data_IF_356727743485
#
_entry.id   IF_356727743485
#
_cell.length_a   1.000
_cell.length_b   1.000
_cell.length_c   1.000
_cell.angle_alpha   90.00
_cell.angle_beta   90.00
_cell.angle_gamma   90.00
#
_symmetry.space_group_name_H-M   'P 1'
#
loop_
_entity.id
_entity.type
_entity.pdbx_description
1 polymer ?
#
# COMPACT_ATOMS: atom_id res chain seq x y z
N UNK A 1 19.89 -2.37 23.69
CA UNK A 1 18.86 -1.71 22.56
C UNK A 1 17.44 -1.41 22.72
N UNK A 2 17.06 -0.84 22.73
CA UNK A 2 15.79 -0.41 22.94
C UNK A 2 14.24 -1.08 22.36
N UNK A 3 14.71 -1.56 21.51
CA UNK A 3 13.62 -2.03 20.64
C UNK A 3 13.22 -3.39 20.50
N UNK A 4 13.41 -4.40 21.58
CA UNK A 4 13.40 -4.81 22.14
C UNK A 4 12.22 -6.26 20.79
N UNK A 5 11.09 -6.71 20.88
CA UNK A 5 10.56 -7.45 19.88
C UNK A 5 9.91 -7.19 18.62
N UNK A 6 9.93 -5.78 18.86
CA UNK A 6 9.28 -4.35 17.94
C UNK A 6 10.19 -5.11 16.14
N UNK A 7 9.69 -4.87 15.34
CA UNK A 7 9.91 -5.43 13.99
C UNK A 7 10.55 -4.10 13.47
N UNK A 8 10.22 -3.04 13.83
CA UNK A 8 10.87 -2.10 13.35
C UNK A 8 10.61 -0.56 14.57
N UNK A 9 11.12 0.59 14.14
CA UNK A 9 11.15 1.49 15.04
C UNK A 9 9.70 2.64 15.21
N UNK A 10 8.70 1.81 13.57
CA UNK A 10 7.32 2.69 13.53
C UNK A 10 6.09 1.97 14.62
N UNK A 11 7.04 0.41 14.46
CA UNK A 11 6.06 -0.58 15.83
C UNK A 11 6.42 -0.33 16.79
N UNK A 12 7.63 0.20 17.45
CA UNK A 12 7.86 0.11 18.73
C UNK A 12 7.47 1.87 18.93
N UNK A 13 7.53 3.04 18.44
CA UNK A 13 6.62 4.42 18.69
C UNK A 13 5.57 4.12 18.79
N UNK A 14 4.51 3.26 18.32
CA UNK A 14 3.31 3.42 18.03
C UNK A 14 2.72 2.57 19.35
N UNK A 15 3.04 1.52 19.83
CA UNK A 15 3.36 0.83 20.97
C UNK A 15 3.23 1.68 21.98
N UNK A 16 4.34 2.55 22.64
CA UNK A 16 4.50 3.66 23.04
C UNK A 16 3.70 4.29 23.15
N UNK A 17 2.82 5.19 22.35
CA UNK A 17 1.74 5.85 22.06
C UNK A 17 0.40 5.21 22.45
N UNK A 18 0.25 3.89 22.52
CA UNK A 18 -0.86 3.00 22.96
C UNK A 18 -0.58 3.14 24.51
N UNK A 19 0.43 2.35 24.93
CA UNK A 19 0.21 2.76 26.32
C UNK A 19 0.20 4.15 27.37
N UNK A 20 1.11 5.51 26.64
CA UNK A 20 0.73 6.53 26.96
C UNK A 20 -0.87 7.42 26.78
N UNK A 21 -1.80 6.95 25.48
CA UNK A 21 -3.02 6.90 25.42
C UNK A 21 -3.87 6.07 26.99
N UNK A 22 -3.48 4.94 26.79
CA UNK A 22 -3.75 4.07 28.43
C UNK A 22 -3.70 4.62 29.77
N UNK A 23 -2.66 5.30 29.61
CA UNK A 23 -1.75 6.05 31.14
C UNK A 23 -3.22 7.48 31.35
N UNK A 24 -3.38 8.13 30.21
CA UNK A 24 -4.20 9.32 30.13
C UNK A 24 -5.89 8.77 30.39
N UNK A 25 -6.15 7.63 30.25
CA UNK A 25 -7.61 7.12 30.56
C UNK A 25 -8.05 7.61 32.06
N UNK A 26 -7.65 7.89 32.93
CA UNK A 26 -8.04 8.58 34.24
C UNK A 26 -8.28 9.88 33.89
N UNK A 27 -7.32 11.02 33.28
CA UNK A 27 -7.81 12.01 32.84
C UNK A 27 -8.87 12.46 32.02
N UNK A 28 -8.97 11.88 30.75
CA UNK A 28 -9.41 11.93 29.83
C UNK A 28 -10.35 10.86 28.90
N UNK A 29 -11.33 10.75 28.74
CA UNK A 29 -11.91 9.85 27.83
C UNK A 29 -10.98 9.45 26.67
N UNK A 30 -10.80 8.28 26.36
CA UNK A 30 -9.61 7.62 25.57
C UNK A 30 -10.56 6.71 25.05
N UNK A 31 -9.94 6.26 23.35
CA UNK A 31 -10.70 4.75 22.64
C UNK A 31 -8.98 4.79 22.00
N UNK A 32 -8.81 3.39 21.46
CA UNK A 32 -7.80 3.34 20.62
C UNK A 32 -8.47 2.60 19.25
N UNK A 33 -7.78 3.24 18.01
CA UNK A 33 -8.18 2.01 16.55
C UNK A 33 -7.04 1.82 16.02
N UNK A 34 -7.17 0.43 16.04
CA UNK A 34 -6.02 -0.16 15.18
C UNK A 34 -6.22 0.03 13.42
N UNK A 35 -5.90 0.30 12.68
CA UNK A 35 -6.21 0.29 11.33
C UNK A 35 -5.50 -0.99 10.56
N UNK A 36 -5.70 -1.43 9.73
CA UNK A 36 -5.05 -2.28 8.80
C UNK A 36 -4.08 -1.42 7.72
N UNK A 37 -3.59 -1.51 6.80
CA UNK A 37 -2.62 -1.02 5.58
C UNK A 37 -4.28 -0.20 4.28
N UNK A 38 -3.87 1.20 5.35
CA UNK A 38 -5.18 1.89 4.55
C UNK A 38 -4.78 2.14 3.52
N UNK A 39 -5.27 2.23 2.71
CA UNK A 39 -6.13 2.27 0.71
C UNK A 39 -6.50 3.75 0.68
N UNK A 40 -7.05 3.94 -0.61
CA UNK A 40 -7.69 4.89 -1.28
C UNK A 40 -9.32 4.90 -0.46
N UNK A 41 -9.74 5.76 -0.68
CA UNK A 41 -11.92 6.18 0.04
C UNK A 41 -12.12 5.37 -1.35
N UNK A 42 -13.37 4.81 -0.41
CA UNK A 42 -14.28 4.06 -1.53
C UNK A 42 -15.48 4.78 -1.56
N UNK A 43 -15.65 5.24 -0.55
CA UNK A 43 -17.05 6.41 -0.93
C UNK A 43 -16.43 7.62 -0.79
N UNK A 44 -16.04 8.13 -0.14
CA UNK A 44 -16.35 9.65 0.62
C UNK A 44 -14.82 9.78 0.66
N UNK A 45 -14.30 11.25 0.64
CA UNK A 45 -15.18 12.28 0.08
C UNK A 45 -15.27 12.31 -1.63
N UNK A 46 -14.51 10.94 -2.06
CA UNK A 46 -14.48 10.98 -3.47
C UNK A 46 -14.10 9.39 -3.95
N UNK A 47 -14.55 8.23 -4.59
CA UNK A 47 -14.18 7.32 -4.76
C UNK A 47 -12.45 7.32 -5.42
N UNK A 48 -11.93 6.55 -4.68
CA UNK A 48 -10.44 6.55 -5.31
C UNK A 48 -9.61 7.58 -4.38
N UNK A 49 -9.72 8.53 -3.39
CA UNK A 49 -9.16 9.51 -3.15
C UNK A 49 -8.11 9.00 -2.18
N UNK A 50 -6.91 9.56 -2.43
CA UNK A 50 -6.01 9.43 -1.43
C UNK A 50 -5.23 10.72 -1.71
N UNK A 51 -4.46 11.23 -0.25
CA UNK A 51 -3.50 12.12 -0.34
C UNK A 51 -2.29 11.69 -0.45
N UNK A 52 -2.08 10.45 0.27
CA UNK A 52 -0.53 9.70 -0.17
C UNK A 52 -0.60 8.53 -1.02
N UNK A 53 0.60 9.18 -1.58
CA UNK A 53 0.94 7.78 -2.91
C UNK A 53 1.93 6.97 -1.89
N UNK A 54 2.18 6.95 -0.65
CA UNK A 54 2.87 6.00 -0.21
C UNK A 54 2.24 4.52 0.36
N UNK A 55 3.17 3.37 0.09
CA UNK A 55 3.01 1.90 0.11
C UNK A 55 2.32 1.43 -1.32
N UNK A 56 1.08 0.96 -0.89
CA UNK A 56 0.02 0.16 -2.10
C UNK A 56 -0.49 0.82 -3.06
N UNK A 57 -0.68 2.22 -3.01
CA UNK A 57 -1.12 3.22 -3.78
C UNK A 57 0.07 3.53 -4.67
N UNK A 58 1.25 4.25 -3.79
CA UNK A 58 2.46 3.95 -4.94
C UNK A 58 2.52 2.73 -5.69
N UNK A 59 2.72 1.63 -5.23
CA UNK A 59 3.06 0.88 -5.80
C UNK A 59 1.97 0.75 -7.35
N UNK A 60 0.25 0.72 -6.95
CA UNK A 60 -0.42 0.57 -7.70
C UNK A 60 -0.36 2.05 -8.87
N UNK A 61 -0.12 3.13 -8.47
CA UNK A 61 0.11 4.10 -9.37
C UNK A 61 1.52 3.90 -10.27
N UNK A 62 2.67 3.34 -9.54
CA UNK A 62 4.07 3.01 -10.66
C UNK A 62 3.80 1.95 -11.76
N UNK A 63 3.32 0.88 -11.03
CA UNK A 63 2.37 0.08 -11.96
C UNK A 63 1.42 0.18 -13.33
N UNK A 64 0.38 1.05 -13.05
CA UNK A 64 -0.08 1.17 -13.72
C UNK A 64 0.62 2.51 -15.15
N UNK A 65 1.49 3.26 -14.22
CA UNK A 65 2.23 3.68 -15.94
C UNK A 65 3.40 3.06 -16.18
N UNK A 66 3.33 1.42 -15.87
CA UNK A 66 4.21 0.51 -16.27
C UNK A 66 5.59 0.37 -16.21
N UNK A 67 6.04 1.41 -15.01
CA UNK A 67 7.37 1.49 -14.65
C UNK A 67 7.45 0.25 -13.58
N UNK A 68 6.01 0.10 -12.74
CA UNK A 68 6.60 -1.34 -12.13
C UNK A 68 5.77 -2.82 -12.56
N UNK A 69 6.71 -3.08 -13.27
CA UNK A 69 6.31 -4.53 -14.06
C UNK A 69 6.26 -5.94 -13.00
N UNK A 70 6.75 -6.09 -11.87
CA UNK A 70 7.25 -7.55 -11.57
C UNK A 70 7.18 -6.72 -9.90
N UNK A 71 6.57 -7.73 -9.40
CA UNK A 71 6.19 -7.58 -7.55
C UNK A 71 6.52 -9.56 -7.01
N UNK A 72 7.16 -8.82 -6.06
CA UNK A 72 7.59 -10.32 -5.29
C UNK A 72 6.52 -10.13 -4.37
N UNK A 73 5.29 -10.91 -5.08
CA UNK A 73 3.82 -11.01 -3.98
C UNK A 73 3.39 -12.17 -4.39
N UNK A 74 3.16 -13.19 -3.53
CA UNK A 74 1.92 -14.36 -3.66
C UNK A 74 0.80 -14.02 -3.50
N UNK A 75 -0.06 -14.42 -4.88
CA UNK A 75 -0.97 -14.00 -5.49
C UNK A 75 -2.30 -15.08 -4.40
N UNK A 76 -1.53 -15.67 -3.26
CA UNK A 76 -2.83 -16.56 -2.65
C UNK A 76 -2.65 -16.17 -1.22
N UNK A 77 -2.01 -15.37 -1.05
CA UNK A 77 -1.75 -14.58 0.45
C UNK A 77 -3.17 -13.63 0.94
N UNK A 78 -3.59 -13.68 1.93
CA UNK A 78 -4.71 -12.55 2.05
C UNK A 78 -3.52 -11.56 2.33
N UNK A 79 -4.55 -10.62 2.00
CA UNK A 79 -3.66 -9.23 2.16
C UNK A 79 -4.82 -7.95 3.30
N UNK A 80 -4.41 -6.90 4.04
CA UNK A 80 -5.03 -6.37 4.68
C UNK A 80 -5.42 -5.08 4.34
N UNK A 81 -6.22 -4.63 3.51
CA UNK A 81 -6.80 -3.29 2.85
C UNK A 81 -7.79 -2.98 3.86
N UNK A 82 -7.27 -1.63 4.04
CA UNK A 82 -8.34 -0.87 4.86
C UNK A 82 -8.70 0.63 3.77
N UNK A 83 -10.14 0.90 3.55
CA UNK A 83 -10.39 2.52 2.73
C UNK A 83 -10.45 2.99 3.79
N UNK A 84 -9.65 4.46 3.68
CA UNK A 84 -9.41 5.70 5.05
C UNK A 84 -10.65 5.70 5.21
N UNK A 85 -11.89 6.12 4.30
CA UNK A 85 -13.10 6.36 5.01
C UNK A 85 -13.80 5.68 6.10
N UNK A 86 -13.59 4.35 6.14
CA UNK A 86 -14.31 3.09 6.47
C UNK A 86 -13.06 3.47 7.89
N UNK A 87 -11.97 3.95 8.29
CA UNK A 87 -10.73 4.06 9.31
C UNK A 87 -11.59 5.26 10.04
N UNK A 88 -11.76 6.02 9.25
CA UNK A 88 -12.31 7.83 9.20
C UNK A 88 -13.44 7.55 10.30
N UNK A 89 -14.41 6.53 9.60
CA UNK A 89 -15.98 6.80 10.25
C UNK A 89 -15.61 5.41 11.68
N UNK A 90 -14.95 4.37 11.60
CA UNK A 90 -14.32 3.47 12.59
C UNK A 90 -13.90 4.46 13.60
N UNK A 91 -13.23 5.74 13.50
CA UNK A 91 -12.98 6.87 14.57
C UNK A 91 -13.65 7.27 15.38
N UNK A 92 -14.33 7.71 14.36
CA UNK A 92 -15.62 8.38 14.67
C UNK A 92 -16.95 7.85 15.55
N UNK A 93 -17.53 6.78 15.30
CA UNK A 93 -17.68 6.01 15.71
C UNK A 93 -17.57 5.21 17.07
N UNK A 94 -16.13 4.93 16.90
CA UNK A 94 -15.52 4.44 18.43
C UNK A 94 -15.03 5.86 19.29
N UNK A 95 -15.22 7.01 19.19
CA UNK A 95 -14.57 7.93 19.77
C UNK A 95 -16.26 8.68 20.82
N UNK A 96 -17.18 8.04 19.74
CA UNK A 96 -18.64 8.59 20.34
C UNK A 96 -19.09 7.31 21.10
N UNK A 97 -18.81 6.20 20.58
CA UNK A 97 -19.03 5.29 21.72
C UNK A 97 -18.41 5.06 23.02
N UNK A 98 -17.20 5.46 22.96
CA UNK A 98 -16.19 5.90 24.22
C UNK A 98 -16.69 7.13 25.01
N UNK A 99 -16.75 8.09 24.43
CA UNK A 99 -17.78 9.44 25.30
C UNK A 99 -19.01 8.83 25.85
N UNK A 100 -19.81 7.94 25.17
CA UNK A 100 -21.00 7.35 26.29
C UNK A 100 -20.52 6.33 27.19
N UNK A 101 -19.91 6.15 27.19
CA UNK A 101 -19.71 4.92 28.32
C UNK A 101 -19.32 5.47 30.00
N UNK A 102 -20.24 4.96 31.34
CA UNK A 102 -20.48 5.56 32.25
C UNK A 102 -18.77 5.53 33.09
N UNK A 103 -18.41 6.55 33.93
CA UNK A 103 -17.30 7.00 34.39
C UNK A 103 -16.84 5.54 35.12
N UNK A 104 -17.88 5.00 35.69
CA UNK A 104 -17.76 3.64 36.27
C UNK A 104 -17.25 2.69 35.78
N UNK A 105 -17.31 2.44 34.39
CA UNK A 105 -17.25 1.28 33.71
C UNK A 105 -15.61 1.13 33.55
N UNK A 106 -15.05 0.08 34.22
CA UNK A 106 -13.99 -0.16 33.31
C UNK A 106 -14.01 -1.20 32.37
N UNK A 107 -13.97 -0.40 31.41
CA UNK A 107 -13.56 -1.07 29.74
C UNK A 107 -12.90 -2.31 30.17
N UNK A 108 -13.16 -3.22 29.92
CA UNK A 108 -13.06 -4.96 30.10
C UNK A 108 -11.60 -4.57 30.58
N UNK A 109 -10.93 -5.01 31.83
CA UNK A 109 -9.63 -4.79 32.68
C UNK A 109 -9.45 -3.83 33.03
N UNK A 110 -9.99 -2.66 32.90
CA UNK A 110 -9.55 -1.40 33.28
C UNK A 110 -8.24 -0.51 32.17
N UNK A 111 -8.57 -0.96 31.08
CA UNK A 111 -7.50 -0.79 29.98
C UNK A 111 -8.25 -0.02 29.02
N UNK A 112 -7.76 0.98 27.96
CA UNK A 112 -8.67 2.06 27.18
C UNK A 112 -9.24 1.01 25.88
N UNK A 113 -10.49 1.09 25.43
CA UNK A 113 -11.27 0.06 24.46
C UNK A 113 -10.22 0.59 23.13
N UNK A 114 -10.39 -0.60 22.57
CA UNK A 114 -9.17 -0.89 21.09
C UNK A 114 -9.82 -1.74 20.01
N UNK A 115 -10.65 -0.82 19.15
CA UNK A 115 -11.07 -0.99 17.79
C UNK A 115 -10.25 -1.70 16.95
N UNK A 116 -10.32 -2.29 16.49
CA UNK A 116 -9.39 -3.19 15.12
C UNK A 116 -10.17 -2.80 13.94
N UNK A 117 -9.54 -2.39 12.77
CA UNK A 117 -10.12 -1.79 11.98
C UNK A 117 -9.71 -2.59 10.43
N UNK A 118 -10.41 -3.97 10.09
CA UNK A 118 -9.77 -4.69 9.78
C UNK A 118 -10.53 -5.11 8.18
N UNK A 119 -9.87 -5.86 7.11
CA UNK A 119 -10.93 -6.93 5.88
C UNK A 119 -10.30 -7.46 6.28
N UNK A 120 -9.28 -8.71 6.76
CA UNK A 120 -8.98 -9.65 6.88
C UNK A 120 -9.98 -11.18 7.14
N UNK A 121 -10.78 -10.58 8.18
CA UNK A 121 -11.52 -11.57 9.20
C UNK A 121 -13.07 -11.64 7.86
N UNK A 122 -13.60 -10.47 7.71
CA UNK A 122 -14.34 -10.31 7.03
C UNK A 122 -14.92 -10.27 5.46
N UNK A 123 -14.20 -9.79 5.02
CA UNK A 123 -13.70 -9.47 3.18
C UNK A 123 -11.80 -9.67 3.02
N UNK A 124 -11.52 -11.09 3.10
CA UNK A 124 -9.75 -11.19 2.62
C UNK A 124 -9.26 -10.61 1.22
N UNK A 125 -9.00 -9.89 1.01
CA UNK A 125 -7.75 -9.67 -0.07
C UNK A 125 -6.94 -10.43 -0.62
N UNK A 126 -7.17 -11.05 -1.65
CA UNK A 126 -6.08 -11.93 -2.90
C UNK A 126 -6.07 -11.17 -3.98
N UNK A 127 -4.67 -10.74 -4.30
CA UNK A 127 -4.30 -10.69 -5.83
C UNK A 127 -4.48 -11.20 -6.83
N UNK A 128 -5.04 -13.08 -6.33
CA UNK A 128 -5.85 -13.72 -7.48
C UNK A 128 -6.82 -13.19 -8.04
N UNK A 129 -7.29 -13.07 -7.45
CA UNK A 129 -8.74 -12.61 -7.51
C UNK A 129 -8.97 -11.45 -8.16
N UNK A 130 -8.41 -10.42 -8.52
CA UNK A 130 -8.36 -9.22 -9.00
C UNK A 130 -7.42 -8.86 -10.00
N UNK A 131 -6.65 -10.05 -10.18
CA UNK A 131 -5.45 -9.49 -11.15
C UNK A 131 -5.53 -9.73 -12.84
N UNK A 132 -6.86 -10.10 -12.86
CA UNK A 132 -7.68 -10.29 -14.09
C UNK A 132 -8.57 -8.71 -14.51
N UNK A 133 -9.48 -8.77 -13.41
CA UNK A 133 -9.97 -7.07 -13.88
C UNK A 133 -8.93 -6.03 -13.40
N UNK A 134 -7.72 -5.77 -12.31
CA UNK A 134 -6.47 -4.83 -12.83
C UNK A 134 -6.01 -4.72 -14.27
N UNK A 135 -5.90 -6.00 -15.15
CA UNK A 135 -5.00 -5.66 -16.13
C UNK A 135 -6.42 -5.28 -17.16
N UNK A 136 -7.57 -6.21 -17.21
CA UNK A 136 -8.65 -5.20 -17.95
C UNK A 136 -8.74 -3.59 -17.67
N UNK A 137 -8.47 -3.18 -16.76
CA UNK A 137 -9.08 -2.23 -16.59
C UNK A 137 -7.80 -0.92 -17.10
N UNK A 138 -6.72 -1.29 -16.60
CA UNK A 138 -5.38 -0.75 -17.21
C UNK A 138 -5.62 -0.66 -18.00
N UNK A 139 -5.70 -1.78 -19.35
CA UNK A 139 -6.11 -1.51 -20.76
C UNK A 139 -7.15 -0.71 -21.27
N UNK A 140 -8.28 -1.11 -20.63
CA UNK A 140 -9.61 0.29 -20.92
C UNK A 140 -9.44 1.58 -20.33
N UNK A 141 -8.73 1.49 -19.32
CA UNK A 141 -8.43 3.35 -18.89
C UNK A 141 -7.15 3.51 -18.77
N UNK A 142 -6.17 3.60 -19.43
CA UNK A 142 -4.70 3.88 -19.59
C UNK A 142 -4.28 4.98 -18.96
N UNK A 143 -3.48 5.63 -17.85
CA UNK A 143 -2.94 6.64 -17.41
C UNK A 143 -2.21 7.54 -18.33
N UNK A 144 -2.59 8.90 -17.98
CA UNK A 144 -1.51 9.39 -18.60
C UNK A 144 -0.24 9.75 -18.14
N UNK A 145 0.44 9.45 -19.50
CA UNK A 145 2.07 9.78 -19.03
C UNK A 145 2.67 8.25 -18.68
N UNK A 146 1.97 7.40 -18.71
CA UNK A 146 2.37 6.09 -18.92
C UNK A 146 3.64 5.80 -20.18
N UNK A 147 4.98 4.90 -19.10
CA UNK A 147 5.97 5.47 -20.20
C UNK A 147 6.01 4.33 -20.23
N UNK A 148 5.71 2.73 -20.10
CA UNK A 148 5.35 1.74 -20.71
C UNK A 148 3.84 1.05 -20.44
N UNK A 149 3.49 0.41 -21.76
CA UNK A 149 2.20 -0.41 -21.39
C UNK A 149 1.92 -1.35 -20.01
N UNK A 150 0.88 -0.90 -19.36
CA UNK A 150 0.83 -1.46 -18.00
C UNK A 150 0.93 -3.05 -18.05
N UNK A 151 1.74 -3.86 -17.45
CA UNK A 151 2.00 -5.08 -17.11
C UNK A 151 2.51 -5.46 -16.28
N UNK A 152 1.41 -6.25 -14.91
CA UNK A 152 2.32 -6.37 -13.58
C UNK A 152 2.12 -8.42 -13.37
N UNK A 153 3.56 -8.66 -13.17
CA UNK A 153 3.46 -9.58 -13.01
C UNK A 153 3.91 -10.42 -11.11
N UNK A 154 3.00 -10.99 -10.92
CA UNK A 154 3.48 -11.45 -9.42
C UNK A 154 4.15 -12.22 -9.57
N UNK A 155 5.17 -12.52 -8.98
CA UNK A 155 6.25 -13.34 -8.35
C UNK A 155 6.29 -13.94 -7.05
N UNK A 156 5.84 -15.00 -6.67
CA UNK A 156 6.17 -15.75 -5.22
C UNK A 156 7.44 -15.71 -4.75
N UNK A 157 8.51 -15.69 -5.48
CA UNK A 157 9.45 -15.62 -5.08
C UNK A 157 10.63 -14.30 -5.00
N UNK A 158 11.44 -13.76 -4.29
CA UNK A 158 12.53 -12.90 -4.41
C UNK A 158 13.47 -13.13 -5.41
N UNK A 159 14.15 -14.49 -5.34
CA UNK A 159 15.24 -15.32 -6.15
C UNK A 159 14.73 -14.59 -7.84
N UNK A 160 13.32 -14.93 -8.00
CA UNK A 160 12.64 -14.93 -9.33
C UNK A 160 12.27 -13.57 -9.62
N UNK A 161 12.11 -12.81 -8.84
CA UNK A 161 11.98 -11.55 -9.16
C UNK A 161 13.31 -10.90 -9.48
N UNK A 162 14.23 -10.97 -8.84
CA UNK A 162 15.67 -10.83 -9.36
C UNK A 162 16.11 -10.90 -10.53
N UNK A 163 16.07 -12.21 -10.80
CA UNK A 163 16.58 -12.68 -12.59
C UNK A 163 15.80 -11.98 -13.34
N UNK A 164 14.11 -11.62 -13.15
CA UNK A 164 13.15 -11.40 -13.90
C UNK A 164 13.44 -9.91 -14.29
N UNK A 165 14.15 -8.98 -13.00
CA UNK A 165 14.12 -7.90 -12.96
C UNK A 165 15.75 -7.26 -14.14
N UNK A 166 16.45 -8.59 -13.23
CA UNK A 166 17.88 -8.14 -14.10
C UNK A 166 18.04 -8.08 -15.48
N UNK A 167 16.95 -9.41 -16.07
CA UNK A 167 16.49 -9.57 -17.44
C UNK A 167 15.70 -8.39 -17.83
N UNK A 168 14.74 -8.02 -17.74
CA UNK A 168 14.18 -6.42 -18.06
C UNK A 168 15.02 -5.46 -18.29
N UNK A 169 15.97 -4.74 -17.12
CA UNK A 169 16.80 -4.02 -17.37
C UNK A 169 18.04 -3.98 -18.07
N UNK A 170 18.58 -5.43 -18.70
CA UNK A 170 19.28 -5.54 -19.63
C UNK A 170 19.06 -5.22 -20.96
N UNK A 171 17.52 -5.82 -20.99
CA UNK A 171 17.18 -5.74 -22.59
C UNK A 171 17.06 -3.77 -23.09
N UNK A 172 15.94 -3.72 -21.75
CA UNK A 172 15.71 -1.82 -21.90
C UNK A 172 16.97 -1.29 -22.36
N UNK A 173 17.92 -1.31 -21.47
CA UNK A 173 19.93 -0.74 -21.61
C UNK A 173 19.99 -1.25 -23.18
N UNK A 174 19.96 -2.52 -23.85
CA UNK A 174 20.87 -2.84 -25.08
C UNK A 174 19.67 -2.08 -26.63
N UNK A 175 18.22 -1.95 -25.67
CA UNK A 175 17.52 -1.50 -27.20
C UNK A 175 17.71 0.32 -27.15
N UNK A 176 18.13 0.96 -25.60
CA UNK A 176 18.16 2.58 -25.84
C UNK A 176 19.46 2.62 -26.39
N UNK A 177 20.64 1.88 -26.22
CA UNK A 177 21.46 2.31 -27.08
C UNK A 177 21.42 1.49 -28.44
N UNK A 178 20.95 0.93 -28.80
CA UNK A 178 20.55 0.73 -30.31
C UNK A 178 19.97 1.61 -31.01
N UNK A 179 19.15 1.94 -30.43
CA UNK A 179 18.20 3.43 -30.61
C UNK A 179 19.08 4.39 -31.01
N UNK A 180 19.97 4.77 -29.43
CA UNK A 180 20.86 5.60 -29.54
C UNK A 180 21.91 5.73 -31.08
N UNK A 181 22.69 4.71 -31.27
CA UNK A 181 23.65 4.72 -32.00
C UNK A 181 22.76 4.69 -33.58
N UNK A 182 21.63 3.98 -33.65
CA UNK A 182 20.81 4.44 -35.15
C UNK A 182 20.33 5.98 -35.28
N UNK A 183 19.87 6.87 -33.93
CA UNK A 183 19.62 8.28 -34.11
C UNK A 183 21.42 8.74 -34.79
N UNK A 184 22.36 8.24 -33.74
CA UNK A 184 23.77 9.12 -33.91
C UNK A 184 24.32 8.71 -35.23
N UNK A 185 24.36 7.53 -35.90
CA UNK A 185 24.34 7.55 -37.50
C UNK A 185 23.53 8.23 -38.31
N UNK A 186 22.37 8.59 -38.13
CA UNK A 186 21.41 9.38 -38.82
C UNK A 186 21.68 10.95 -38.94
N UNK A 187 22.19 11.34 -38.14
CA UNK A 187 22.49 13.38 -37.42
C UNK A 187 23.52 13.46 -38.03
N UNK A 188 24.62 12.59 -37.92
CA UNK A 188 26.28 12.53 -38.91
C UNK A 188 26.16 11.52 -39.63
N UNK A 189 26.10 11.58 -41.05
CA UNK A 189 25.72 10.98 -41.96
C UNK A 189 27.63 11.06 -42.66
N UNK A 190 28.69 12.01 -42.42
CA UNK A 190 29.42 12.41 -43.08
C UNK A 190 31.08 11.39 -42.15
N UNK A 191 30.83 10.31 -41.83
CA UNK A 191 32.26 10.01 -41.68
C UNK A 191 32.81 8.37 -41.70
N UNK A 192 32.29 8.00 -43.49
CA UNK A 192 32.94 7.22 -43.89
C UNK A 192 33.91 7.12 -44.92
N UNK A 193 34.84 7.73 -45.06
CA UNK A 193 35.61 7.54 -46.14
C UNK A 193 36.92 7.39 -45.48
#
# INVERSE_FOLDING_TARGET
MIMGDHINTYTFTKALAEHVVNDARNIIRTCIVRPSMIVAAWKEPVEGWTVSKNGPQGFIMGASKGVVRRLPVNKSLIYDYIPVDVVINTMIAGTWFSAQLPDSTPTVDGQTPIFHCTTSTCNPFRWNDISSILTTTLHNYPIRGAVWYPNIKFLPNLFMYWISSAHFSFYSSLYIRFCYQNLWRKTNPCTIT
#
